data_IF_850173409857
#
_entry.id   IF_850173409857
#
_cell.length_a   1.000
_cell.length_b   1.000
_cell.length_c   1.000
_cell.angle_alpha   90.00
_cell.angle_beta   90.00
_cell.angle_gamma   90.00
#
_symmetry.space_group_name_H-M   'P 1'
#
loop_
_entity.id
_entity.type
_entity.pdbx_description
1 polymer ?
#
# COMPACT_ATOMS: atom_id res chain seq x y z
N UNK A 1 -0.64 2.04 -5.22
CA UNK A 1 -1.15 1.07 -5.66
C UNK A 1 -1.23 0.78 -7.10
N UNK A 2 -2.77 1.06 -7.40
CA UNK A 2 -2.88 0.97 -8.74
C UNK A 2 -2.47 1.37 -9.90
N UNK A 3 -2.21 2.50 -9.20
CA UNK A 3 -1.31 3.39 -10.46
C UNK A 3 0.28 2.81 -10.93
N UNK A 4 0.66 2.67 -9.77
CA UNK A 4 1.64 1.83 -10.25
C UNK A 4 1.66 0.42 -11.23
N UNK A 5 0.28 -0.37 -10.67
CA UNK A 5 0.68 -1.96 -11.39
C UNK A 5 0.55 -1.01 -13.08
N UNK A 6 -0.64 0.00 -13.46
CA UNK A 6 -0.94 0.71 -14.61
C UNK A 6 0.22 1.18 -15.34
N UNK A 7 1.16 2.04 -14.67
CA UNK A 7 2.63 2.74 -15.21
C UNK A 7 3.17 1.35 -15.64
N UNK A 8 3.63 0.36 -14.75
CA UNK A 8 4.60 -1.03 -15.09
C UNK A 8 3.75 -1.84 -16.40
N UNK A 9 2.24 -2.43 -16.39
CA UNK A 9 1.57 -2.87 -17.43
C UNK A 9 1.36 -2.14 -18.35
N UNK A 10 1.62 -1.03 -18.50
CA UNK A 10 1.91 0.16 -19.98
C UNK A 10 3.12 0.21 -20.56
N UNK A 11 4.01 0.06 -19.81
CA UNK A 11 5.33 0.48 -20.01
C UNK A 11 5.73 -0.77 -20.52
N UNK A 12 5.83 -2.11 -20.25
CA UNK A 12 6.15 -3.42 -20.47
C UNK A 12 5.04 -4.22 -21.56
N UNK A 13 4.02 -3.64 -21.37
CA UNK A 13 3.16 -4.38 -22.16
C UNK A 13 2.24 -3.04 -22.72
N UNK A 14 2.98 -2.43 -24.03
CA UNK A 14 2.11 -1.06 -24.57
C UNK A 14 0.92 -1.69 -25.53
N UNK A 15 -0.34 -1.21 -24.93
CA UNK A 15 -1.40 -1.63 -25.93
C UNK A 15 -1.94 -2.59 -24.85
N UNK A 16 -2.01 -3.03 -23.87
CA UNK A 16 -2.49 -3.88 -22.62
C UNK A 16 -4.24 -3.06 -22.11
N UNK A 17 -4.95 -3.93 -22.12
CA UNK A 17 -6.13 -4.08 -21.57
C UNK A 17 -6.32 -4.00 -20.24
N UNK A 18 -6.25 -2.93 -19.53
CA UNK A 18 -6.65 -2.93 -18.04
C UNK A 18 -7.89 -2.81 -17.42
N UNK A 19 -8.30 -3.38 -17.00
CA UNK A 19 -9.34 -4.11 -16.08
C UNK A 19 -9.60 -3.98 -15.09
N UNK A 20 -10.73 -3.57 -14.07
CA UNK A 20 -10.79 -3.90 -12.83
C UNK A 20 -12.31 -4.31 -12.66
N UNK A 21 -12.54 -4.78 -11.58
CA UNK A 21 -14.32 -4.98 -10.95
C UNK A 21 -14.79 -3.63 -10.24
N UNK A 22 -15.39 -3.12 -10.50
CA UNK A 22 -15.84 -2.04 -10.38
C UNK A 22 -16.95 -2.57 -8.47
N UNK A 23 -16.17 -2.70 -7.31
CA UNK A 23 -16.01 -3.35 -6.33
C UNK A 23 -15.66 -2.48 -5.07
N UNK A 24 -16.89 -2.54 -4.52
CA UNK A 24 -16.48 -2.34 -2.53
C UNK A 24 -17.57 -2.40 -1.43
N UNK A 25 -17.43 -2.97 -0.36
CA UNK A 25 -18.49 -3.25 0.20
C UNK A 25 -19.67 -1.96 0.35
N UNK A 26 -19.54 -1.16 -0.13
CA UNK A 26 -20.28 -0.01 -0.17
C UNK A 26 -20.72 0.36 -2.28
N UNK A 27 -20.35 -0.18 -2.88
CA UNK A 27 -20.55 -0.59 -3.94
C UNK A 27 -19.91 1.28 -4.89
N UNK A 28 -18.84 1.57 -4.50
CA UNK A 28 -18.13 3.09 -4.88
C UNK A 28 -16.92 3.22 -5.67
N UNK A 29 -16.76 2.36 -6.56
CA UNK A 29 -15.71 2.61 -7.92
C UNK A 29 -17.05 2.78 -8.64
N UNK A 30 -17.51 4.20 -8.61
CA UNK A 30 -18.35 4.36 -10.13
C UNK A 30 -18.05 4.30 -11.19
N UNK A 31 -18.47 3.76 -11.92
CA UNK A 31 -18.23 3.58 -14.14
C UNK A 31 -17.19 4.35 -14.10
N UNK A 32 -17.91 5.83 -14.02
CA UNK A 32 -17.10 7.18 -14.33
C UNK A 32 -15.75 7.36 -14.37
N UNK A 33 -15.64 6.86 -12.47
CA UNK A 33 -13.87 7.00 -12.05
C UNK A 33 -13.02 5.38 -12.41
N UNK A 34 -13.37 5.12 -12.71
CA UNK A 34 -13.07 3.53 -13.69
C UNK A 34 -12.30 4.08 -15.01
N UNK A 35 -13.28 4.76 -15.98
CA UNK A 35 -13.19 5.45 -17.08
C UNK A 35 -11.89 6.54 -16.91
N UNK A 36 -12.53 7.32 -16.45
CA UNK A 36 -11.27 8.66 -16.23
C UNK A 36 -10.11 8.10 -15.86
N UNK A 37 -10.22 6.89 -15.01
CA UNK A 37 -8.83 6.59 -14.75
C UNK A 37 -7.99 5.56 -15.83
N UNK A 38 -8.96 5.97 -17.02
CA UNK A 38 -7.84 4.93 -18.27
C UNK A 38 -8.48 3.07 -17.77
N UNK A 39 -9.38 2.60 -17.00
CA UNK A 39 -9.50 1.35 -16.81
C UNK A 39 -10.64 1.14 -17.72
N UNK A 40 -10.83 -0.13 -17.87
CA UNK A 40 -11.97 -0.69 -18.83
C UNK A 40 -12.84 -1.60 -17.35
N UNK A 41 -14.24 -1.94 -17.59
CA UNK A 41 -14.91 -2.06 -16.45
C UNK A 41 -15.13 -3.59 -16.37
N UNK A 42 -14.43 -4.29 -15.78
CA UNK A 42 -15.04 -5.84 -15.97
C UNK A 42 -16.34 -6.37 -15.54
N UNK A 43 -17.22 -6.61 -16.18
CA UNK A 43 -18.28 -7.70 -16.09
C UNK A 43 -17.99 -8.34 -14.59
N UNK A 44 -18.68 -8.12 -13.16
CA UNK A 44 -18.92 -9.06 -12.25
C UNK A 44 -19.59 -8.80 -11.17
N UNK A 45 -20.63 -9.51 -11.13
CA UNK A 45 -21.54 -9.69 -9.98
C UNK A 45 -21.24 -10.97 -9.02
N UNK A 46 -20.13 -10.97 -7.75
CA UNK A 46 -19.50 -11.09 -7.11
C UNK A 46 -20.52 -11.28 -5.34
N UNK A 47 -20.69 -12.15 -5.23
CA UNK A 47 -21.97 -12.35 -3.76
C UNK A 47 -21.23 -13.66 -3.17
N UNK A 48 -21.60 -13.24 -1.58
CA UNK A 48 -20.93 -14.56 -0.69
C UNK A 48 -21.66 -15.36 -1.02
N UNK A 49 -20.79 -16.48 -1.22
CA UNK A 49 -21.41 -17.97 -1.84
C UNK A 49 -21.46 -17.79 -3.52
N UNK A 50 -20.91 -17.03 -4.04
CA UNK A 50 -21.29 -17.51 -5.85
C UNK A 50 -20.63 -16.07 -6.57
N UNK A 51 -20.22 -16.70 -8.03
CA UNK A 51 -19.92 -15.44 -8.71
C UNK A 51 -21.17 -15.72 -10.17
N UNK A 52 -21.82 -14.40 -10.41
CA UNK A 52 -23.15 -14.80 -11.86
C UNK A 52 -22.04 -14.37 -12.62
N UNK A 53 -20.51 -14.33 -12.52
CA UNK A 53 -19.76 -13.76 -13.81
C UNK A 53 -19.93 -14.22 -15.45
N UNK A 54 -20.43 -15.61 -15.29
CA UNK A 54 -20.88 -16.26 -16.58
C UNK A 54 -22.04 -15.71 -16.98
N UNK A 55 -23.24 -14.91 -16.88
CA UNK A 55 -24.14 -14.17 -17.55
C UNK A 55 -23.40 -12.70 -18.08
N UNK A 56 -22.43 -12.60 -17.88
CA UNK A 56 -21.50 -11.45 -18.61
C UNK A 56 -21.37 -12.43 -20.58
N UNK A 57 -21.38 -13.92 -20.87
CA UNK A 57 -20.96 -14.65 -22.03
C UNK A 57 -22.66 -14.32 -22.83
N UNK A 58 -23.79 -13.92 -22.18
CA UNK A 58 -24.64 -13.92 -22.87
C UNK A 58 -24.82 -12.46 -23.15
N UNK A 59 -23.83 -11.45 -22.90
CA UNK A 59 -24.15 -9.69 -23.03
C UNK A 59 -23.74 -9.83 -24.84
N UNK A 60 -24.19 -9.27 -25.84
CA UNK A 60 -23.56 -9.26 -27.01
C UNK A 60 -22.28 -8.44 -27.55
N UNK A 61 -21.15 -9.28 -28.28
CA UNK A 61 -19.94 -8.61 -28.36
C UNK A 61 -19.88 -7.27 -29.16
N UNK A 62 -20.69 -7.21 -29.51
CA UNK A 62 -20.90 -5.86 -30.41
C UNK A 62 -21.13 -4.50 -29.55
N UNK A 63 -22.22 -4.71 -28.19
CA UNK A 63 -22.35 -4.26 -26.98
C UNK A 63 -21.65 -3.69 -26.20
N UNK A 64 -20.71 -4.93 -25.90
CA UNK A 64 -19.72 -4.88 -24.63
C UNK A 64 -18.50 -3.88 -25.43
N UNK A 65 -18.08 -4.19 -26.52
CA UNK A 65 -17.12 -3.50 -27.70
C UNK A 65 -17.58 -1.77 -27.41
N UNK A 66 -19.33 -1.63 -27.91
CA UNK A 66 -19.46 0.32 -27.90
C UNK A 66 -19.25 0.22 -26.33
N UNK A 67 -19.30 0.07 -25.14
CA UNK A 67 -19.19 0.14 -23.67
C UNK A 67 -17.65 -0.18 -23.08
N UNK A 68 -17.10 -0.58 -23.51
CA UNK A 68 -15.40 -1.10 -23.36
C UNK A 68 -15.68 -2.35 -21.98
N UNK A 69 -16.96 -3.03 -21.79
CA UNK A 69 -16.91 -3.91 -20.55
C UNK A 69 -16.38 -4.85 -21.22
N UNK A 70 -15.52 -5.73 -20.22
CA UNK A 70 -14.38 -6.59 -20.50
C UNK A 70 -14.99 -8.18 -19.43
N UNK A 71 -14.73 -9.23 -19.61
CA UNK A 71 -15.66 -10.42 -19.70
C UNK A 71 -14.24 -11.06 -18.47
N UNK A 72 -14.37 -11.90 -17.35
CA UNK A 72 -13.75 -12.48 -16.85
C UNK A 72 -12.72 -13.63 -17.64
N UNK A 73 -13.57 -13.88 -18.57
CA UNK A 73 -13.11 -15.05 -19.76
C UNK A 73 -12.19 -14.47 -21.03
N UNK A 74 -12.19 -13.30 -20.67
CA UNK A 74 -11.09 -12.20 -21.69
C UNK A 74 -10.05 -11.65 -20.66
N UNK A 75 -9.79 -11.86 -19.49
CA UNK A 75 -8.40 -11.80 -18.82
C UNK A 75 -7.93 -12.96 -19.15
N UNK A 76 -6.49 -12.66 -19.35
CA UNK A 76 -5.20 -13.18 -19.73
C UNK A 76 -4.51 -13.45 -17.97
N UNK A 77 -4.44 -12.30 -17.54
CA UNK A 77 -3.70 -11.93 -16.55
C UNK A 77 -4.43 -11.36 -15.33
N UNK A 78 -4.21 -12.01 -14.00
CA UNK A 78 -4.48 -11.48 -12.64
C UNK A 78 -3.61 -10.72 -11.89
N UNK A 79 -3.52 -9.73 -11.38
CA UNK A 79 -2.93 -9.30 -10.03
C UNK A 79 -3.79 -9.07 -8.71
N UNK A 80 -3.23 -9.62 -8.07
CA UNK A 80 -3.66 -9.58 -6.53
C UNK A 80 -2.84 -8.62 -5.82
N UNK A 81 -3.47 -7.68 -5.20
CA UNK A 81 -2.47 -5.93 -4.94
C UNK A 81 -3.37 -5.49 -3.46
N UNK A 82 -4.02 -6.74 -2.30
CA UNK A 82 -4.80 -6.38 -1.12
C UNK A 82 -3.92 -5.31 -0.02
N UNK A 83 -2.51 -5.62 -0.38
CA UNK A 83 -1.26 -4.99 0.66
C UNK A 83 -1.31 -5.57 2.12
N UNK A 84 -2.53 -5.77 2.37
CA UNK A 84 -2.52 -6.81 4.01
C UNK A 84 -3.85 -6.54 4.26
N UNK A 85 -4.50 -7.87 3.61
CA UNK A 85 -6.16 -8.33 3.74
C UNK A 85 -5.98 -9.78 3.97
N UNK A 86 -4.87 -10.70 4.39
CA UNK A 86 -5.15 -11.95 4.21
C UNK A 86 -4.25 -12.21 5.94
N UNK A 87 -5.16 -13.40 6.69
CA UNK A 87 -4.68 -13.79 7.83
C UNK A 87 -5.29 -13.34 8.78
N UNK A 88 -5.00 -14.12 10.06
CA UNK A 88 -5.62 -13.81 11.18
C UNK A 88 -6.23 -12.34 11.67
N UNK A 89 -5.62 -11.74 11.71
CA UNK A 89 -6.13 -9.82 11.74
C UNK A 89 -7.57 -9.36 11.11
N UNK A 90 -7.74 -10.81 10.05
CA UNK A 90 -8.74 -9.98 8.80
C UNK A 90 -10.13 -10.98 8.71
N UNK A 91 -11.26 -11.05 8.35
CA UNK A 91 -12.39 -11.79 8.31
C UNK A 91 -11.60 -12.78 6.78
N UNK A 92 -12.09 -14.46 7.70
CA UNK A 92 -12.06 -15.55 6.88
C UNK A 92 -12.31 -15.18 5.14
N UNK A 93 -13.44 -14.36 5.01
CA UNK A 93 -14.07 -14.56 3.83
C UNK A 93 -13.04 -13.92 2.86
N UNK A 94 -12.18 -13.06 3.13
CA UNK A 94 -11.20 -12.45 2.31
C UNK A 94 -10.13 -13.26 1.52
N UNK A 95 -10.22 -14.45 2.04
CA UNK A 95 -9.24 -15.61 1.96
C UNK A 95 -9.94 -15.95 1.03
N UNK A 96 -11.31 -16.58 1.68
CA UNK A 96 -11.86 -17.41 0.85
C UNK A 96 -12.21 -16.66 -0.54
N UNK A 97 -12.54 -15.69 -0.60
CA UNK A 97 -12.74 -14.67 -1.81
C UNK A 97 -11.30 -14.63 -2.29
N UNK A 98 -10.31 -14.31 -2.27
CA UNK A 98 -8.85 -14.65 -2.90
C UNK A 98 -8.83 -16.14 -3.46
N UNK A 99 -9.23 -17.41 -2.75
CA UNK A 99 -9.22 -18.15 -3.11
C UNK A 99 -9.84 -18.71 -4.19
N UNK A 100 -10.96 -18.46 -4.12
CA UNK A 100 -11.93 -18.50 -5.03
C UNK A 100 -11.85 -17.93 -6.64
N UNK A 101 -10.93 -16.53 -6.44
CA UNK A 101 -10.83 -15.65 -7.49
C UNK A 101 -9.53 -16.82 -8.10
N UNK A 102 -8.35 -17.09 -7.30
CA UNK A 102 -7.68 -17.77 -8.11
C UNK A 102 -7.95 -18.92 -8.27
N UNK A 103 -8.64 -19.47 -8.02
CA UNK A 103 -9.13 -20.87 -8.71
C UNK A 103 -9.75 -20.44 -9.99
N UNK A 104 -10.86 -19.57 -9.94
CA UNK A 104 -11.59 -19.17 -11.67
C UNK A 104 -10.29 -18.90 -12.33
N UNK A 105 -9.71 -18.04 -12.50
CA UNK A 105 -8.33 -17.42 -13.02
C UNK A 105 -7.73 -18.46 -14.05
N UNK A 106 -7.22 -19.68 -13.19
CA UNK A 106 -6.60 -20.77 -13.67
C UNK A 106 -7.47 -21.56 -14.25
N UNK A 107 -8.52 -21.69 -13.95
CA UNK A 107 -9.41 -22.25 -14.65
C UNK A 107 -10.13 -22.14 -16.13
N UNK A 108 -9.85 -20.66 -16.45
CA UNK A 108 -9.92 -20.24 -17.06
C UNK A 108 -8.69 -19.66 -17.90
N UNK A 109 -7.67 -20.35 -17.81
CA UNK A 109 -6.17 -20.31 -18.66
C UNK A 109 -5.56 -18.76 -18.06
N UNK A 110 -5.87 -18.23 -17.29
CA UNK A 110 -5.44 -17.09 -17.01
C UNK A 110 -4.20 -17.36 -15.77
N UNK A 111 -3.30 -16.48 -16.12
CA UNK A 111 -2.04 -16.13 -14.74
C UNK A 111 -2.44 -15.60 -13.86
N UNK A 112 -2.30 -16.03 -12.16
CA UNK A 112 -2.68 -15.04 -11.57
C UNK A 112 -1.23 -15.02 -10.48
N UNK A 113 -0.92 -13.79 -9.97
CA UNK A 113 -0.22 -13.05 -9.05
C UNK A 113 -0.48 -12.19 -7.88
N UNK A 114 0.27 -13.06 -6.37
CA UNK A 114 0.02 -11.90 -5.46
C UNK A 114 1.11 -11.10 -5.68
N UNK A 115 0.83 -9.92 -5.66
CA UNK A 115 1.88 -8.93 -5.52
C UNK A 115 2.21 -8.18 -4.65
N UNK A 116 3.50 -7.70 -3.71
CA UNK A 116 3.51 -7.54 -2.39
C UNK A 116 2.84 -7.04 -1.59
N UNK A 117 2.52 -7.95 -0.81
CA UNK A 117 1.65 -7.43 0.79
C UNK A 117 2.65 -8.47 1.46
N UNK A 118 1.70 -7.91 2.83
CA UNK A 118 2.05 -8.40 4.00
C UNK A 118 1.00 -9.97 4.69
N UNK A 119 1.63 -10.81 4.87
CA UNK A 119 0.51 -11.91 5.14
C UNK A 119 0.69 -11.65 6.92
N UNK A 120 -0.58 -12.61 7.42
CA UNK A 120 -0.77 -12.38 8.85
C UNK A 120 0.09 -13.89 9.03
N UNK A 121 -0.66 -14.53 10.53
CA UNK A 121 -0.45 -15.66 10.90
C UNK A 121 -1.92 -16.32 10.31
N UNK A 122 -1.96 -17.52 9.75
CA UNK A 122 -2.73 -18.46 9.89
C UNK A 122 -2.93 -19.98 10.93
N UNK A 123 -3.54 -19.43 11.45
CA UNK A 123 -4.00 -20.29 13.05
C UNK A 123 -4.73 -21.61 12.79
N UNK A 124 -6.26 -20.77 12.17
CA UNK A 124 -7.03 -21.87 11.63
C UNK A 124 -6.58 -22.83 10.97
N UNK A 125 -7.15 -24.63 10.72
CA UNK A 125 -6.98 -25.40 9.76
C UNK A 125 -7.89 -24.57 8.81
N UNK A 126 -8.84 -24.28 8.60
CA UNK A 126 -9.44 -23.48 7.41
C UNK A 126 -8.64 -22.28 6.74
N UNK A 127 -8.26 -21.80 7.76
CA UNK A 127 -7.26 -20.90 6.84
C UNK A 127 -6.29 -21.18 6.12
N UNK A 128 -5.64 -22.15 7.08
CA UNK A 128 -4.04 -22.91 6.17
C UNK A 128 -4.58 -23.77 5.10
N UNK A 129 -5.67 -24.35 5.03
CA UNK A 129 -6.35 -24.59 3.73
C UNK A 129 -6.45 -24.02 2.67
N UNK A 130 -7.08 -23.05 2.55
CA UNK A 130 -7.45 -21.73 1.92
C UNK A 130 -5.82 -21.21 1.05
N UNK A 131 -5.23 -20.66 2.33
CA UNK A 131 -3.36 -20.16 1.58
C UNK A 131 -3.20 -21.81 0.54
N UNK A 132 -3.55 -22.72 1.02
CA UNK A 132 -2.71 -23.68 -0.19
C UNK A 132 -3.39 -24.00 -1.20
N UNK A 133 -4.88 -23.09 -1.58
CA UNK A 133 -5.88 -23.46 -2.49
C UNK A 133 -4.57 -22.41 -2.99
N UNK A 134 -5.28 -21.11 -2.60
CA UNK A 134 -4.23 -19.82 -3.54
C UNK A 134 -3.33 -20.17 -3.79
N UNK A 135 -2.04 -20.86 -3.31
CA UNK A 135 -0.61 -21.40 -3.33
C UNK A 135 -0.76 -22.43 -4.85
N UNK A 136 -1.53 -22.62 -4.94
CA UNK A 136 -1.61 -23.92 -5.85
C UNK A 136 -2.01 -23.24 -7.13
N UNK A 137 -2.99 -22.50 -7.07
CA UNK A 137 -3.30 -21.24 -8.22
C UNK A 137 -2.42 -20.22 -8.61
N UNK A 138 -1.96 -20.04 -7.82
CA UNK A 138 -0.76 -18.46 -7.91
C UNK A 138 0.16 -19.18 -8.52
N UNK A 139 0.65 -18.15 -10.31
CA UNK A 139 1.77 -18.47 -10.56
C UNK A 139 3.03 -17.58 -9.74
N UNK A 140 2.75 -16.99 -9.02
CA UNK A 140 3.72 -16.43 -8.00
C UNK A 140 3.02 -15.57 -6.80
N UNK A 141 4.20 -15.98 -5.84
CA UNK A 141 3.26 -14.92 -4.45
C UNK A 141 4.58 -14.29 -3.99
N UNK A 142 4.24 -13.12 -3.58
CA UNK A 142 5.60 -12.06 -3.41
C UNK A 142 4.79 -11.52 -2.23
N UNK A 143 5.56 -12.25 -0.76
CA UNK A 143 5.51 -11.59 0.56
C UNK A 143 6.03 -10.00 0.37
N UNK A 144 5.33 -9.01 0.51
CA UNK A 144 6.15 -7.93 1.16
C UNK A 144 7.29 -7.70 2.36
N UNK A 145 7.34 -8.58 3.08
CA UNK A 145 8.06 -8.43 4.32
C UNK A 145 8.62 -9.99 4.77
N UNK A 146 9.68 -9.98 5.30
CA UNK A 146 10.37 -11.08 6.18
C UNK A 146 9.34 -12.13 6.94
N UNK A 147 8.69 -11.31 7.85
CA UNK A 147 7.94 -12.09 8.59
C UNK A 147 6.43 -12.60 8.10
N UNK A 148 5.90 -12.25 6.66
CA UNK A 148 5.17 -12.33 5.37
C UNK A 148 5.82 -13.67 4.77
N UNK A 149 6.74 -13.68 4.41
CA UNK A 149 6.98 -14.22 3.87
C UNK A 149 7.58 -15.95 4.96
N UNK A 150 7.78 -15.65 5.80
CA UNK A 150 8.52 -17.14 7.26
C UNK A 150 6.37 -17.40 7.01
N UNK A 151 5.67 -16.73 7.52
CA UNK A 151 3.99 -17.58 7.51
C UNK A 151 4.09 -17.98 6.59
N UNK A 152 3.81 -17.53 5.56
CA UNK A 152 3.70 -18.76 4.12
C UNK A 152 4.72 -19.50 4.08
N UNK A 153 5.90 -19.71 4.77
CA UNK A 153 6.89 -21.52 4.51
C UNK A 153 6.55 -22.08 5.34
N UNK A 154 5.66 -21.54 6.98
CA UNK A 154 5.56 -22.42 7.91
C UNK A 154 4.09 -22.92 7.65
N UNK A 155 3.32 -23.04 6.11
CA UNK A 155 2.27 -23.58 5.57
C UNK A 155 2.51 -24.28 4.10
N UNK A 156 3.31 -23.27 3.46
CA UNK A 156 3.08 -24.21 2.06
C UNK A 156 4.63 -24.68 1.98
N UNK A 157 4.78 -25.62 0.89
CA UNK A 157 5.57 -26.38 0.34
C UNK A 157 6.55 -26.16 -0.64
N UNK A 158 7.89 -26.06 -0.31
CA UNK A 158 9.01 -25.77 -1.26
C UNK A 158 8.99 -25.15 -2.62
N UNK A 159 7.97 -26.24 -2.90
CA UNK A 159 7.83 -26.18 -4.95
C UNK A 159 6.52 -24.84 -5.09
N UNK A 160 6.23 -24.11 -4.01
CA UNK A 160 5.47 -23.17 -4.36
C UNK A 160 5.90 -21.98 -4.44
N UNK A 161 6.25 -21.41 -5.52
CA UNK A 161 6.66 -20.13 -6.21
C UNK A 161 6.74 -19.13 -5.55
N UNK A 162 7.23 -18.69 -4.37
CA UNK A 162 7.06 -17.51 -3.47
C UNK A 162 8.79 -16.59 -3.25
N UNK A 163 8.51 -14.95 -3.57
CA UNK A 163 9.77 -14.26 -3.07
C UNK A 163 9.17 -13.22 -2.04
N UNK A 164 10.74 -12.60 -1.38
CA UNK A 164 10.59 -11.70 -0.88
C UNK A 164 10.55 -10.50 -2.32
N UNK A 165 9.35 -9.61 -2.03
CA UNK A 165 9.57 -8.55 -2.71
C UNK A 165 9.15 -7.11 -1.82
N UNK A 166 9.62 -6.26 -2.45
CA UNK A 166 9.64 -4.76 -1.56
C UNK A 166 8.23 -3.70 -1.91
N UNK A 167 7.60 -3.11 -1.41
CA UNK A 167 6.41 -2.60 -1.94
C UNK A 167 6.61 -1.96 -3.22
N UNK A 168 5.90 -2.08 -4.29
CA UNK A 168 6.30 -1.41 -5.56
C UNK A 168 5.94 -0.35 -6.14
N UNK A 169 5.16 0.56 -5.18
CA UNK A 169 4.88 1.97 -4.70
C UNK A 169 6.02 2.75 -4.90
N UNK A 170 6.98 2.27 -4.23
CA UNK A 170 8.54 2.89 -4.39
C UNK A 170 8.92 3.41 -5.99
N UNK A 171 8.40 2.48 -6.87
CA UNK A 171 8.92 3.12 -8.35
C UNK A 171 8.03 3.91 -8.77
N UNK A 172 6.90 4.20 -8.66
CA UNK A 172 5.90 5.36 -8.59
C UNK A 172 6.63 6.77 -8.65
N UNK A 173 7.12 8.15 -9.44
CA UNK A 173 7.47 8.93 -8.42
C UNK A 173 6.39 9.62 -8.22
N UNK A 174 6.53 10.75 -7.26
CA UNK A 174 5.73 11.93 -6.77
C UNK A 174 5.77 12.64 -7.67
N UNK A 175 4.30 13.37 -7.85
CA UNK A 175 4.26 14.83 -8.77
C UNK A 175 5.07 16.23 -8.21
N UNK A 176 5.75 16.68 -8.93
CA UNK A 176 6.41 17.81 -8.02
C UNK A 176 5.55 18.18 -8.20
N UNK A 177 5.55 19.09 -6.33
CA UNK A 177 4.35 20.23 -6.32
C UNK A 177 5.09 21.77 -6.82
N UNK A 178 3.58 22.64 -7.30
CA UNK A 178 3.98 23.72 -8.03
C UNK A 178 4.51 24.43 -7.61
N UNK A 179 4.75 24.37 -5.83
CA UNK A 179 5.95 25.15 -5.00
C UNK A 179 6.55 23.94 -4.17
N UNK A 180 7.53 23.60 -4.68
CA UNK A 180 8.30 22.72 -3.46
C UNK A 180 8.71 23.51 -2.61
N UNK A 181 9.54 24.67 -3.03
CA UNK A 181 10.13 25.50 -2.05
C UNK A 181 9.35 25.55 -0.44
N UNK A 182 8.12 25.25 -0.48
CA UNK A 182 7.12 26.06 0.00
C UNK A 182 7.13 24.84 1.29
N UNK A 183 7.93 23.73 1.10
CA UNK A 183 7.91 22.36 1.93
C UNK A 183 9.06 22.23 2.33
N UNK A 184 10.22 22.65 2.06
CA UNK A 184 11.82 22.66 2.17
C UNK A 184 11.99 22.57 3.69
N UNK A 185 11.19 23.26 4.69
CA UNK A 185 11.27 23.73 5.65
C UNK A 185 10.00 23.04 6.58
N UNK A 186 9.16 21.92 6.13
CA UNK A 186 8.20 21.52 6.54
C UNK A 186 8.34 20.28 6.76
N UNK A 187 7.71 19.39 8.52
CA UNK A 187 7.78 18.41 8.70
C UNK A 187 6.20 17.72 8.78
N UNK A 188 6.10 17.00 8.19
CA UNK A 188 4.77 16.54 7.78
C UNK A 188 3.94 15.67 8.80
N UNK A 189 3.04 15.78 9.49
CA UNK A 189 2.39 14.72 10.33
C UNK A 189 0.99 13.77 9.18
N UNK A 190 1.01 12.69 9.40
CA UNK A 190 0.75 11.64 8.82
C UNK A 190 -0.71 10.93 9.62
N UNK A 191 -1.29 11.09 10.35
CA UNK A 191 -2.09 10.52 10.71
C UNK A 191 -2.93 8.92 10.25
N UNK A 192 -3.26 8.30 11.43
CA UNK A 192 -3.78 7.13 11.08
C UNK A 192 -4.82 6.65 12.27
N UNK A 193 -6.04 6.49 11.97
CA UNK A 193 -7.36 5.95 12.60
C UNK A 193 -7.11 4.76 13.04
N UNK A 194 -5.82 3.74 12.66
CA UNK A 194 -6.00 2.65 12.76
C UNK A 194 -5.32 2.61 14.48
N UNK A 195 -4.43 3.67 14.88
CA UNK A 195 -3.74 3.84 15.89
C UNK A 195 -4.57 3.94 17.31
N UNK A 196 -6.28 4.34 16.87
CA UNK A 196 -6.89 4.30 17.86
C UNK A 196 -7.95 3.14 17.97
N UNK A 197 -7.94 2.28 17.09
CA UNK A 197 -8.90 0.95 16.12
C UNK A 197 -8.00 0.18 16.79
N UNK A 198 -6.60 -0.55 16.88
CA UNK A 198 -5.84 -1.96 16.30
C UNK A 198 -4.46 -1.79 17.34
N UNK A 199 -4.42 -0.76 18.17
CA UNK A 199 -3.28 -0.85 19.09
C UNK A 199 -4.05 -1.10 20.52
N UNK A 200 -3.00 -1.23 21.74
CA UNK A 200 -3.51 -1.47 22.65
C UNK A 200 -3.85 0.04 23.74
N UNK A 201 -4.66 0.14 24.70
CA UNK A 201 -5.72 1.19 25.76
C UNK A 201 -4.29 1.94 25.81
N UNK A 202 -3.41 1.84 26.41
CA UNK A 202 -2.38 2.85 26.43
C UNK A 202 -1.74 3.94 25.47
N UNK A 203 -1.60 2.72 24.41
CA UNK A 203 -0.91 3.64 22.90
C UNK A 203 -2.28 4.08 22.57
N UNK A 204 -3.16 4.26 22.35
CA UNK A 204 -4.61 4.42 21.81
C UNK A 204 -4.72 5.99 22.47
N UNK A 205 -4.58 5.73 23.85
CA UNK A 205 -4.73 7.43 25.02
C UNK A 205 -3.63 8.10 24.54
N UNK A 206 -2.29 7.90 24.52
CA UNK A 206 -1.31 8.82 23.87
C UNK A 206 -1.30 9.23 22.58
N UNK A 207 -1.67 8.85 21.83
CA UNK A 207 -1.45 9.44 20.56
C UNK A 207 -1.90 10.29 19.39
N UNK A 208 -3.12 10.84 20.43
CA UNK A 208 -3.57 12.09 19.81
C UNK A 208 -2.17 13.36 20.72
N UNK A 209 -2.19 13.11 22.35
CA UNK A 209 -1.64 13.76 23.04
C UNK A 209 0.10 13.66 22.63
N UNK A 210 0.82 12.78 21.82
CA UNK A 210 1.88 12.66 21.20
C UNK A 210 2.26 12.97 20.07
N UNK A 211 0.88 13.61 18.80
CA UNK A 211 0.91 14.02 17.81
C UNK A 211 1.19 15.84 17.92
N UNK A 212 0.49 15.85 18.84
CA UNK A 212 0.34 17.41 19.63
C UNK A 212 1.51 17.80 20.01
N UNK A 213 2.35 17.21 21.25
CA UNK A 213 3.69 17.50 21.07
C UNK A 213 4.62 17.53 20.37
N UNK A 214 4.28 16.34 19.46
CA UNK A 214 5.03 16.11 17.94
C UNK A 214 5.31 17.76 17.17
N UNK A 215 4.31 17.94 17.28
CA UNK A 215 3.66 19.74 16.62
C UNK A 215 4.31 20.57 17.28
N UNK A 216 4.13 20.78 18.38
CA UNK A 216 4.91 21.44 19.46
C UNK A 216 6.14 21.22 18.84
N UNK A 217 6.63 20.10 19.71
CA UNK A 217 8.52 20.30 19.18
C UNK A 217 8.72 20.56 18.18
N UNK A 218 8.32 20.46 16.89
CA UNK A 218 8.30 21.09 15.47
C UNK A 218 8.51 22.77 15.64
N UNK A 219 7.33 22.83 15.77
CA UNK A 219 7.66 25.05 16.08
C UNK A 219 8.36 25.44 16.78
N UNK A 220 9.13 24.49 17.64
CA UNK A 220 10.45 25.36 18.98
C UNK A 220 11.47 25.05 17.94
N UNK A 221 11.41 23.74 16.88
CA UNK A 221 12.64 24.23 16.32
C UNK A 221 12.85 24.93 14.99
N UNK A 222 11.90 25.78 14.88
CA UNK A 222 11.39 26.66 13.89
C UNK A 222 11.55 26.03 12.72
N UNK A 223 10.64 24.94 12.64
CA UNK A 223 9.96 24.36 11.56
C UNK A 223 8.45 24.23 11.09
N UNK A 224 8.00 24.20 9.60
CA UNK A 224 6.83 24.01 9.71
C UNK A 224 6.33 22.57 10.13
N UNK A 225 5.12 22.93 10.81
CA UNK A 225 3.97 21.70 10.81
C UNK A 225 3.16 21.41 10.18
N UNK A 226 2.75 20.71 8.79
CA UNK A 226 1.82 20.23 8.18
C UNK A 226 1.21 18.55 8.40
N UNK A 227 -0.39 19.23 8.14
CA UNK A 227 -1.08 17.90 8.77
C UNK A 227 -1.25 17.69 7.06
N UNK A 228 -0.99 15.87 6.67
CA UNK A 228 -1.80 15.24 5.26
C UNK A 228 -1.89 14.17 5.82
N UNK A 229 -3.59 14.30 5.10
CA UNK A 229 -4.35 13.48 5.63
C UNK A 229 -4.17 12.49 3.47
N UNK A 230 -4.12 11.49 4.57
CA UNK A 230 -3.70 10.05 3.38
C UNK A 230 -4.77 9.62 2.82
N UNK A 231 -5.69 9.12 3.69
CA UNK A 231 -6.39 8.21 3.52
C UNK A 231 -7.76 8.45 3.97
N UNK A 232 -8.99 8.42 3.57
CA UNK A 232 -10.41 8.53 3.84
C UNK A 232 -10.92 9.99 4.95
N UNK A 233 -11.99 9.89 5.29
CA UNK A 233 -12.70 10.58 6.08
C UNK A 233 -12.13 10.28 7.75
N UNK A 234 -11.97 9.68 7.92
CA UNK A 234 -11.82 8.39 9.40
C UNK A 234 -10.31 9.43 9.68
N UNK A 235 -9.18 9.60 8.48
CA UNK A 235 -8.11 10.34 9.08
C UNK A 235 -8.55 12.55 8.90
N UNK A 236 -9.65 12.46 8.28
CA UNK A 236 -10.03 13.83 8.04
C UNK A 236 -10.74 14.18 9.28
N UNK A 237 -11.56 13.74 10.33
CA UNK A 237 -12.30 13.25 11.48
C UNK A 237 -10.86 13.47 12.41
N UNK A 238 -9.87 12.62 12.33
CA UNK A 238 -8.39 12.53 13.20
C UNK A 238 -7.86 14.37 13.57
N UNK A 239 -7.52 14.64 12.14
CA UNK A 239 -6.83 15.41 11.64
C UNK A 239 -8.04 17.00 11.93
N UNK A 240 -9.31 16.88 12.07
CA UNK A 240 -10.06 17.74 13.04
C UNK A 240 -9.80 18.25 14.30
N UNK A 241 -9.70 16.75 14.98
CA UNK A 241 -9.35 16.86 16.54
C UNK A 241 -7.83 17.44 16.57
N UNK A 242 -6.79 17.43 16.07
CA UNK A 242 -5.76 17.86 16.09
C UNK A 242 -5.69 19.60 15.93
N UNK A 243 -6.56 20.05 15.08
CA UNK A 243 -6.23 21.43 14.73
C UNK A 243 -7.07 22.55 15.64
N UNK A 244 -8.18 21.48 16.39
CA UNK A 244 -8.85 21.79 17.27
C UNK A 244 -8.01 22.07 18.45
N UNK A 245 -7.25 21.09 18.80
CA UNK A 245 -6.11 21.76 20.22
C UNK A 245 -4.87 22.36 19.58
N UNK A 246 -4.46 22.16 18.46
CA UNK A 246 -3.59 23.61 18.17
C UNK A 246 -4.04 23.89 16.68
N UNK A 247 -4.62 25.05 16.71
CA UNK A 247 -5.22 26.33 15.95
C UNK A 247 -3.82 26.57 14.58
N UNK A 248 -4.36 26.78 13.96
CA UNK A 248 -3.10 27.40 12.47
C UNK A 248 -2.30 26.45 11.98
N UNK A 249 -3.02 25.17 12.05
CA UNK A 249 -1.68 24.05 11.08
C UNK A 249 -2.30 23.89 9.93
N UNK A 250 -1.28 23.93 9.02
CA UNK A 250 -1.92 23.97 7.97
C UNK A 250 -2.61 22.35 7.55
N UNK A 251 -3.15 22.15 6.71
CA UNK A 251 -3.60 20.38 6.63
C UNK A 251 -3.99 20.65 4.65
N UNK A 252 -3.27 19.61 4.24
CA UNK A 252 -3.32 18.97 2.82
C UNK A 252 -4.13 17.54 3.17
N UNK A 253 -5.76 18.05 2.24
CA UNK A 253 -6.60 17.26 1.77
C UNK A 253 -6.41 16.92 0.48
N UNK A 254 -5.65 16.30 -0.25
CA UNK A 254 -5.33 16.03 -1.32
C UNK A 254 -5.89 14.62 -1.74
N UNK A 255 -6.42 14.40 -3.08
CA UNK A 255 -7.15 12.91 -3.37
C UNK A 255 -6.14 11.87 -4.20
N UNK A 256 -5.25 12.82 -5.34
CA UNK A 256 -4.39 12.28 -6.04
C UNK A 256 -3.40 12.02 -5.07
N UNK A 257 -3.00 10.77 -4.75
CA UNK A 257 -2.08 9.95 -4.28
C UNK A 257 -0.53 10.31 -4.81
N UNK A 258 -0.41 10.87 -6.08
CA UNK A 258 0.82 10.91 -6.84
C UNK A 258 1.46 12.31 -6.48
N UNK A 259 0.37 13.02 -6.24
CA UNK A 259 0.63 14.86 -5.26
C UNK A 259 1.14 14.72 -3.95
N UNK A 260 0.42 13.70 -3.33
CA UNK A 260 0.40 13.56 -1.75
C UNK A 260 1.98 12.84 -1.61
N UNK A 261 1.92 11.92 -2.63
CA UNK A 261 3.57 11.56 -2.44
C UNK A 261 4.91 12.61 -3.04
N UNK A 262 4.25 13.70 -3.89
CA UNK A 262 4.74 14.75 -4.31
C UNK A 262 5.69 15.72 -3.39
N UNK A 263 4.30 16.22 -2.84
CA UNK A 263 4.58 16.85 -0.74
C UNK A 263 5.19 16.47 -0.13
N UNK A 264 4.66 14.86 0.08
CA UNK A 264 6.28 13.65 1.09
C UNK A 264 7.54 14.19 0.62
N UNK A 265 7.63 13.72 -0.88
CA UNK A 265 9.26 14.12 -1.24
C UNK A 265 9.98 15.61 -1.28
N UNK A 266 8.65 16.48 -1.02
CA UNK A 266 9.24 17.53 -0.78
C UNK A 266 9.48 18.08 0.19
N UNK A 267 9.14 17.75 1.61
CA UNK A 267 8.97 17.87 3.04
C UNK A 267 10.88 17.96 3.62
N UNK A 268 10.96 18.26 4.72
CA UNK A 268 12.60 18.31 5.15
C UNK A 268 12.20 16.62 5.90
N UNK A 269 10.90 16.52 6.46
CA UNK A 269 10.99 15.10 6.99
C UNK A 269 9.40 14.68 7.33
N UNK A 270 8.83 13.58 8.13
CA UNK A 270 7.86 13.31 8.36
C UNK A 270 7.37 12.67 9.63
N UNK A 271 6.90 12.61 10.36
CA UNK A 271 6.04 11.58 11.45
C UNK A 271 4.58 10.99 10.96
N UNK A 272 4.65 9.64 10.95
CA UNK A 272 3.75 8.85 10.08
C UNK A 272 3.43 7.77 11.17
N UNK A 273 1.81 7.55 10.70
CA UNK A 273 1.49 6.66 11.29
C UNK A 273 0.50 5.64 10.39
N UNK A 274 0.74 6.06 8.83
CA UNK A 274 0.21 5.73 7.73
C UNK A 274 1.35 4.98 6.52
N UNK A 275 1.46 3.55 6.29
CA UNK A 275 2.30 2.67 5.60
C UNK A 275 3.04 3.87 4.39
N UNK A 276 1.73 3.79 3.41
CA UNK A 276 2.08 4.18 2.48
C UNK A 276 2.66 5.71 2.44
N UNK A 277 1.95 6.38 3.22
CA UNK A 277 2.77 7.67 3.01
C UNK A 277 4.34 7.70 4.07
N UNK A 278 5.00 6.39 4.97
CA UNK A 278 5.97 6.34 4.67
C UNK A 278 6.46 6.03 4.09
N UNK A 279 6.22 4.92 2.96
CA UNK A 279 6.78 4.40 2.05
C UNK A 279 6.74 5.67 1.18
N UNK A 280 5.96 6.75 0.99
CA UNK A 280 6.19 7.59 -0.17
C UNK A 280 7.64 8.55 0.58
N UNK A 281 7.58 8.88 1.40
CA UNK A 281 8.83 9.61 2.28
C UNK A 281 10.21 8.81 1.71
N UNK A 282 9.71 7.90 2.35
CA UNK A 282 11.12 6.69 2.69
C UNK A 282 11.72 6.59 1.15
N UNK A 283 10.80 6.14 0.11
CA UNK A 283 11.34 6.23 -1.23
C UNK A 283 12.04 7.27 -2.09
N UNK A 284 11.86 8.49 -1.30
CA UNK A 284 12.67 9.29 -1.90
C UNK A 284 13.70 10.26 -0.78
N UNK A 285 13.62 9.44 -0.08
CA UNK A 285 15.30 9.94 0.71
C UNK A 285 14.34 11.00 1.98
N UNK A 286 13.15 10.95 2.11
CA UNK A 286 13.03 11.97 3.22
C UNK A 286 12.87 11.32 4.71
N UNK A 287 13.62 11.40 5.38
CA UNK A 287 13.57 11.08 6.99
C UNK A 287 12.35 10.68 7.47
N UNK A 288 12.10 10.20 8.33
CA UNK A 288 10.43 9.73 8.94
C UNK A 288 10.91 9.10 10.17
N UNK A 289 10.04 9.48 11.49
CA UNK A 289 9.74 8.73 12.26
C UNK A 289 8.33 8.13 12.00
N UNK A 290 8.56 7.08 13.16
CA UNK A 290 7.26 6.00 12.47
C UNK A 290 6.31 5.67 13.87
N UNK A 291 4.97 5.32 14.12
CA UNK A 291 3.79 4.60 14.86
C UNK A 291 3.90 3.72 14.40
N UNK A 292 3.16 3.14 14.81
CA UNK A 292 3.17 1.39 14.21
C UNK A 292 1.91 0.95 14.59
N UNK A 293 0.78 0.42 14.10
CA UNK A 293 -0.55 -0.43 14.40
C UNK A 293 0.28 -1.94 13.87
N UNK A 294 1.14 -2.57 13.38
CA UNK A 294 1.29 -3.80 13.27
C UNK A 294 2.86 -3.91 12.65
N UNK A 295 3.06 -5.17 12.99
CA UNK A 295 4.60 -5.65 12.50
C UNK A 295 5.05 -5.10 10.92
N UNK A 296 4.28 -4.90 9.89
CA UNK A 296 5.09 -4.57 9.00
C UNK A 296 5.64 -3.08 8.88
N UNK A 297 5.63 -2.08 10.22
CA UNK A 297 6.24 -0.92 9.97
C UNK A 297 7.67 -0.74 10.65
N UNK A 298 7.84 -1.97 11.47
CA UNK A 298 9.21 -2.79 11.69
C UNK A 298 9.95 -2.99 10.68
N UNK A 299 9.02 -3.41 9.65
CA UNK A 299 10.07 -4.30 8.03
C UNK A 299 10.36 -3.45 7.26
N UNK A 300 9.77 -2.08 7.12
CA UNK A 300 9.56 -1.22 6.57
C UNK A 300 10.87 -0.76 7.33
N UNK A 301 11.00 0.40 8.38
CA UNK A 301 11.77 1.05 9.00
C UNK A 301 13.15 0.05 8.76
N UNK A 302 13.11 -1.62 8.98
CA UNK A 302 14.48 -2.16 8.96
C UNK A 302 14.63 -1.92 7.49
N UNK A 303 14.27 -2.34 6.64
CA UNK A 303 14.46 -2.42 5.31
C UNK A 303 15.25 -0.97 4.78
N UNK A 304 14.85 0.29 5.65
CA UNK A 304 15.72 1.85 5.17
C UNK A 304 16.84 2.05 6.29
N UNK A 305 17.72 0.80 7.12
CA UNK A 305 18.08 0.93 8.17
C UNK A 305 18.38 1.86 9.61
N UNK A 306 16.40 2.19 9.57
CA UNK A 306 16.41 2.95 10.33
C UNK A 306 15.32 2.36 11.71
N UNK A 307 15.74 1.25 11.96
CA UNK A 307 14.87 0.53 12.77
C UNK A 307 14.70 1.57 14.23
N UNK A 308 15.40 1.90 14.31
CA UNK A 308 15.00 3.23 16.09
C UNK A 308 14.29 4.16 15.76
N UNK A 309 14.13 4.39 14.47
CA UNK A 309 12.27 5.58 13.78
C UNK A 309 11.20 5.02 14.29
N UNK A 310 11.40 3.92 15.26
CA UNK A 310 9.77 3.61 15.00
C UNK A 310 9.82 3.75 16.57
N UNK A 311 8.38 4.44 16.91
CA UNK A 311 7.85 5.20 18.45
C UNK A 311 7.03 4.17 19.13
N UNK A 312 7.43 4.06 20.33
CA UNK A 312 7.22 3.08 21.28
C UNK A 312 6.12 4.30 21.86
N UNK A 313 4.98 4.39 21.30
CA UNK A 313 3.70 5.01 22.25
C UNK A 313 3.00 5.08 24.13
N UNK A 314 3.58 3.91 24.44
CA UNK A 314 3.78 3.39 25.49
C UNK A 314 4.88 4.24 26.75
N UNK A 315 5.38 5.02 26.37
CA UNK A 315 6.24 5.46 27.04
C UNK A 315 6.55 6.83 26.48
N UNK A 316 5.57 7.89 26.80
CA UNK A 316 6.13 9.30 26.11
C UNK A 316 6.84 10.16 26.25
N UNK A 317 7.36 10.11 27.61
CA UNK A 317 8.93 10.79 27.78
C UNK A 317 9.91 10.38 26.81
N UNK A 318 10.09 9.15 26.87
CA UNK A 318 10.98 8.73 25.40
C UNK A 318 11.21 9.04 24.25
N UNK A 319 9.01 8.87 23.77
CA UNK A 319 8.99 9.26 22.46
C UNK A 319 9.32 11.47 22.13
N UNK A 320 9.07 11.61 23.69
CA UNK A 320 9.43 13.21 23.27
C UNK A 320 11.49 13.05 22.83
N UNK A 321 11.27 13.08 23.96
CA UNK A 321 13.28 12.78 23.48
C UNK A 321 13.48 12.81 22.46
N UNK A 322 13.18 11.56 21.75
CA UNK A 322 13.50 11.16 20.79
C UNK A 322 12.82 11.60 19.00
N UNK A 323 11.76 12.31 19.19
CA UNK A 323 11.63 13.29 18.28
C UNK A 323 12.74 14.63 18.83
N UNK A 324 12.63 14.74 19.99
CA UNK A 324 13.39 15.82 20.05
C UNK A 324 15.07 16.06 19.41
N UNK A 325 15.25 14.65 19.72
CA UNK A 325 16.83 13.85 19.04
C UNK A 325 16.92 14.62 17.49
N UNK A 326 15.84 13.74 16.94
CA UNK A 326 15.64 13.86 15.15
C UNK A 326 15.54 14.84 14.81
N UNK A 327 14.93 16.03 15.41
CA UNK A 327 14.97 17.04 15.12
C UNK A 327 16.03 18.12 15.43
N UNK A 328 16.75 17.75 16.17
CA UNK A 328 18.11 18.86 16.10
C UNK A 328 19.54 18.01 15.59
N UNK A 329 19.24 16.66 15.72
CA UNK A 329 20.70 16.23 15.35
C UNK A 329 20.44 15.35 14.05
N UNK A 330 19.37 14.57 13.55
CA UNK A 330 19.09 13.75 12.42
C UNK A 330 18.56 14.22 10.93
N UNK A 331 17.39 15.17 11.48
CA UNK A 331 16.49 15.25 10.06
C UNK A 331 17.61 15.88 9.13
N UNK A 332 18.58 16.85 9.09
CA UNK A 332 19.02 17.91 8.40
C UNK A 332 20.63 17.34 8.40
N UNK A 333 21.24 15.66 8.69
CA UNK A 333 22.21 15.31 8.40
C UNK A 333 21.90 14.20 7.05
N UNK A 334 23.43 15.04 6.28
CA UNK A 334 23.30 14.35 4.96
C UNK A 334 24.06 12.80 4.46
N UNK A 335 24.32 12.68 5.71
CA UNK A 335 24.86 11.17 5.80
C UNK A 335 23.34 10.04 5.91
N UNK A 336 22.46 10.23 6.67
CA UNK A 336 21.37 10.29 6.75
C UNK A 336 20.12 9.89 5.54
N UNK A 337 20.42 11.07 4.96
CA UNK A 337 19.44 11.40 3.98
C UNK A 337 20.05 10.68 2.23
N UNK A 338 21.71 10.60 2.14
CA UNK A 338 22.55 9.71 1.65
C UNK A 338 22.58 8.05 1.57
N UNK A 339 22.24 8.02 2.90
CA UNK A 339 21.55 6.12 3.40
C UNK A 339 20.50 6.02 2.97
N UNK A 340 19.44 6.83 3.35
CA UNK A 340 17.73 6.73 3.13
C UNK A 340 17.90 6.83 1.08
N UNK A 341 18.38 6.91 0.55
CA UNK A 341 18.63 7.28 -1.01
C UNK A 341 19.35 5.85 -1.25
N UNK A 342 20.40 5.61 -0.86
CA UNK A 342 21.09 4.45 -1.33
C UNK A 342 19.86 3.11 -1.13
N UNK A 343 19.10 2.97 -0.04
CA UNK A 343 18.31 2.31 0.68
C UNK A 343 17.12 2.17 -0.63
N UNK A 344 16.75 3.44 -0.54
CA UNK A 344 15.50 3.60 -1.66
C UNK A 344 15.87 3.15 -2.85
N UNK A 345 17.22 3.10 -3.30
CA UNK A 345 17.73 2.87 -4.80
C UNK A 345 17.85 1.04 -5.09
N UNK A 346 18.37 0.38 -3.62
CA UNK A 346 18.12 -1.01 -3.59
C UNK A 346 16.49 -1.53 -3.39
N UNK A 347 15.90 -1.43 -3.03
CA UNK A 347 14.28 -1.36 -2.78
C UNK A 347 13.79 -1.07 -4.10
N UNK A 348 13.92 -0.22 -4.90
CA UNK A 348 13.21 0.28 -6.47
C UNK A 348 14.06 -0.97 -7.36
N UNK A 349 15.20 -1.13 -7.10
CA UNK A 349 15.83 -2.25 -7.88
C UNK A 349 15.06 -3.58 -7.60
N UNK A 350 14.80 -4.08 -6.63
CA UNK A 350 14.31 -5.03 -6.28
C UNK A 350 12.66 -5.29 -6.77
N UNK A 351 12.38 -4.38 -6.46
CA UNK A 351 10.58 -4.13 -6.82
C UNK A 351 10.54 -4.28 -8.48
N UNK A 352 12.10 -3.40 -9.46
CA UNK A 352 11.80 -3.78 -10.60
C UNK A 352 11.85 -4.45 -11.33
N UNK A 353 12.89 -5.97 -10.39
CA UNK A 353 13.51 -7.29 -11.00
C UNK A 353 12.40 -8.23 -10.08
N UNK A 354 11.19 -8.36 -9.49
CA UNK A 354 10.09 -8.81 -9.50
C UNK A 354 8.92 -8.17 -10.71
N UNK A 355 8.81 -7.41 -11.38
CA UNK A 355 8.34 -7.01 -12.22
C UNK A 355 8.57 -7.48 -13.70
N UNK A 356 10.50 -7.77 -13.65
CA UNK A 356 10.79 -8.33 -14.79
C UNK A 356 10.75 -9.93 -14.65
N UNK A 357 10.59 -10.84 -13.30
CA UNK A 357 10.04 -12.13 -13.08
C UNK A 357 8.45 -11.97 -13.81
N UNK A 358 7.80 -11.14 -13.23
CA UNK A 358 6.31 -11.36 -13.60
C UNK A 358 6.02 -11.64 -15.48
N UNK A 359 7.09 -10.23 -15.85
CA UNK A 359 6.72 -9.97 -17.14
C UNK A 359 7.72 -11.40 -18.63
N UNK A 360 8.64 -11.88 -17.48
CA UNK A 360 9.78 -12.99 -18.19
C UNK A 360 8.71 -14.08 -18.12
N UNK A 361 8.10 -14.31 -17.13
CA UNK A 361 7.23 -16.01 -16.95
C UNK A 361 6.42 -15.81 -17.56
N UNK A 362 5.54 -14.66 -18.38
CA UNK A 362 4.16 -14.93 -18.83
C UNK A 362 4.36 -15.35 -20.38
N UNK A 363 5.07 -15.67 -20.67
CA UNK A 363 5.79 -15.84 -22.13
C UNK A 363 5.41 -17.36 -22.32
N UNK A 364 4.74 -18.35 -21.94
CA UNK A 364 4.10 -19.55 -21.96
C UNK A 364 2.67 -19.27 -22.55
N UNK A 365 2.73 -19.14 -24.10
CA UNK A 365 1.68 -19.07 -25.05
C UNK A 365 0.58 -17.56 -24.89
N UNK A 366 1.23 -16.70 -25.43
CA UNK A 366 0.01 -15.82 -25.79
C UNK A 366 0.34 -15.63 -27.48
N UNK A 367 -0.41 -16.07 -28.05
CA UNK A 367 -0.49 -16.11 -29.48
C UNK A 367 -1.11 -14.66 -29.91
N UNK A 368 -0.14 -14.42 -30.91
CA UNK A 368 -1.12 -13.28 -31.53
C UNK A 368 -2.24 -13.49 -31.89
N UNK A 369 -2.92 -12.78 -32.06
CA UNK A 369 -4.28 -12.58 -32.95
C UNK A 369 -4.84 -11.89 -32.47
#
# INVERSE_FOLDING_TARGET
MLRSIMAECRERRPGCIITMVPSGPEGHQPFQLLVGAGLFPRFGIDRVGGSLNGLGDFIPRRLRRRYGLILESEVDVVFDAAGFAYGDPWPESNLRNLASAAQRAVDRGATFFLLPQSFGEFSSKKSRSLIKTVAKSATWMFARDKTSLNNLREILEDHVRMSLAPDFTSLLPGATPKDPERFRNTVAIIPNVKMLQRTDRVTQMNYLPILASAISLIRRAELDPLIVIHEGSDDRELSDKLTHLLPDIPVIDESDPIVIKGILGSCLGSIGSRYHGLVSCLSQGVPCLATAWSAKYESLLSAYGISDALLDLRQPENVERRINRWLVNELTSPDLRTSLSSFADAERSLSRAMWEQIFAGGHGSISQG
#
